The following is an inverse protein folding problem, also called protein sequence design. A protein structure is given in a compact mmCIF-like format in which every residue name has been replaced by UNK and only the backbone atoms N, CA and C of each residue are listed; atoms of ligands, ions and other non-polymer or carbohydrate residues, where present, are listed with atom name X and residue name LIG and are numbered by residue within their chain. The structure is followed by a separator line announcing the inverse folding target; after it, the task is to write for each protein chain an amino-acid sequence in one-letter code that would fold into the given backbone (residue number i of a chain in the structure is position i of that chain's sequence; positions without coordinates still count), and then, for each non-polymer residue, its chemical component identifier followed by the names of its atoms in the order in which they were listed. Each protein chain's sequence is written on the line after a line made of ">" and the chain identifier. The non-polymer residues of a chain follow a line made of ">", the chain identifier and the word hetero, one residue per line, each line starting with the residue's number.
data_IF_083478510541
#
_entry.id   IF_083478510541
#
_cell.length_a   1.000
_cell.length_b   1.000
_cell.length_c   1.000
_cell.angle_alpha   90.00
_cell.angle_beta   90.00
_cell.angle_gamma   90.00
#
_symmetry.space_group_name_H-M   'P 1'
#
loop_
_entity.id
_entity.type
_entity.pdbx_description
1 polymer ?
#
# COMPACT_ATOMS: atom_id res chain seq x y z
N UNK A 1 11.26 -2.57 -18.25
CA UNK A 1 11.40 -2.17 -16.58
C UNK A 1 10.94 -1.22 -16.39
N UNK A 2 11.90 -0.40 -16.58
CA UNK A 2 11.47 1.21 -16.43
C UNK A 2 9.73 1.71 -16.67
N UNK A 3 9.29 1.21 -17.62
CA UNK A 3 8.07 1.76 -18.71
C UNK A 3 7.00 0.67 -17.62
N UNK A 4 7.27 -0.13 -17.05
CA UNK A 4 6.39 -1.68 -16.38
C UNK A 4 6.21 -0.40 -14.84
N UNK A 5 7.50 0.03 -14.30
CA UNK A 5 7.56 0.18 -12.98
C UNK A 5 7.33 1.74 -13.30
N UNK A 6 6.95 2.74 -14.12
CA UNK A 6 6.08 4.04 -14.61
C UNK A 6 4.58 3.70 -14.81
N UNK A 7 4.08 2.53 -14.88
CA UNK A 7 2.68 2.02 -15.33
C UNK A 7 2.36 1.63 -13.55
N UNK A 8 3.09 0.98 -13.14
CA UNK A 8 2.81 1.23 -11.64
C UNK A 8 2.46 1.85 -10.76
N UNK A 9 3.60 3.01 -11.17
CA UNK A 9 3.74 4.52 -10.24
C UNK A 9 2.63 5.18 -10.77
N UNK A 10 2.45 5.53 -11.89
CA UNK A 10 1.51 6.15 -12.65
C UNK A 10 -0.13 6.02 -11.35
N UNK A 11 -0.37 4.11 -11.49
CA UNK A 11 -1.74 4.12 -10.72
C UNK A 11 -1.39 3.78 -9.36
N UNK A 12 -0.28 4.45 -8.52
CA UNK A 12 0.31 4.76 -7.29
C UNK A 12 0.16 5.55 -6.68
N UNK A 13 -0.42 6.74 -7.60
CA UNK A 13 -0.48 8.56 -6.66
C UNK A 13 -1.19 8.31 -5.60
N UNK A 14 -0.80 7.80 -4.88
CA UNK A 14 -1.42 8.68 -3.31
C UNK A 14 -0.88 10.21 -3.37
N UNK A 15 -1.96 10.89 -2.98
CA UNK A 15 -1.61 12.74 -2.71
C UNK A 15 -0.52 12.48 -1.89
N UNK A 16 0.66 13.75 -2.23
CA UNK A 16 1.63 13.74 -1.44
C UNK A 16 1.40 13.74 -0.72
N UNK A 17 2.64 12.68 0.09
CA UNK A 17 2.56 13.09 1.95
C UNK A 17 2.32 13.90 2.15
N UNK A 18 2.86 15.35 1.64
CA UNK A 18 2.64 16.78 2.33
C UNK A 18 1.07 16.87 2.55
N UNK A 19 0.31 16.63 1.26
CA UNK A 19 -1.33 16.52 1.38
C UNK A 19 -2.47 15.58 2.22
N UNK A 20 -1.55 14.60 2.44
CA UNK A 20 -2.03 14.02 3.60
C UNK A 20 -1.44 14.32 4.95
N UNK A 21 -0.74 14.78 5.29
CA UNK A 21 0.10 16.01 6.35
C UNK A 21 -0.30 16.93 6.46
N UNK A 22 -0.33 17.81 5.59
CA UNK A 22 -0.83 19.38 5.94
C UNK A 22 -2.02 20.14 5.18
N UNK A 23 -2.97 19.20 4.15
CA UNK A 23 -3.56 19.74 3.19
C UNK A 23 -4.99 19.83 4.15
N UNK A 24 -5.55 20.65 4.77
CA UNK A 24 -6.54 20.77 5.60
C UNK A 24 -7.91 21.15 4.80
N UNK A 25 -7.65 21.15 3.34
CA UNK A 25 -9.16 20.48 2.29
C UNK A 25 -8.93 19.36 1.59
N UNK A 26 -8.03 18.47 2.26
CA UNK A 26 -8.27 16.61 2.03
C UNK A 26 -8.50 15.89 2.87
N UNK A 27 -10.03 15.29 2.80
CA UNK A 27 -10.17 14.69 3.89
C UNK A 27 -9.61 14.06 4.62
N UNK A 28 -8.18 13.02 3.95
CA UNK A 28 -7.93 12.38 4.82
C UNK A 28 -6.34 12.63 5.16
N UNK A 29 -6.47 14.39 5.59
CA UNK A 29 -5.70 14.93 6.55
C UNK A 29 -5.58 14.76 7.56
N UNK A 30 -4.43 14.36 8.31
CA UNK A 30 -4.17 13.80 9.71
C UNK A 30 -4.61 15.72 10.54
N UNK A 31 -4.19 16.98 9.59
CA UNK A 31 -4.48 18.13 10.29
C UNK A 31 -6.15 18.65 10.79
N UNK A 32 -6.78 17.47 10.71
CA UNK A 32 -8.07 17.19 11.19
C UNK A 32 -8.16 16.84 12.60
N UNK A 33 -7.80 15.90 12.56
CA UNK A 33 -7.05 15.51 13.83
C UNK A 33 -6.47 15.76 15.13
N UNK A 34 -5.51 16.40 14.29
CA UNK A 34 -4.75 17.60 15.12
C UNK A 34 -5.11 18.53 15.96
N UNK A 35 -5.75 19.56 14.87
CA UNK A 35 -6.47 20.32 15.32
C UNK A 35 -7.62 20.27 16.48
N UNK A 36 -8.76 19.28 16.12
CA UNK A 36 -9.52 19.17 16.92
C UNK A 36 -8.84 18.74 18.02
N UNK A 37 -8.01 17.94 18.44
CA UNK A 37 -7.00 17.60 19.83
C UNK A 37 -6.50 18.82 20.34
N UNK A 38 -6.48 19.83 19.81
CA UNK A 38 -5.65 20.74 20.27
C UNK A 38 -6.56 22.14 20.61
N UNK A 39 -7.75 22.66 19.65
CA UNK A 39 -8.11 23.64 19.66
C UNK A 39 -9.57 23.40 19.18
N UNK A 40 -10.32 24.57 19.80
CA UNK A 40 -11.68 24.11 19.04
C UNK A 40 -11.91 24.87 17.90
N UNK A 41 -12.90 24.51 16.79
CA UNK A 41 -12.67 24.97 15.52
C UNK A 41 -14.06 25.02 15.36
N UNK A 42 -14.88 26.38 15.39
CA UNK A 42 -15.99 26.89 15.41
C UNK A 42 -16.34 27.16 13.81
N UNK A 43 -15.26 28.08 12.55
CA UNK A 43 -15.68 28.60 11.41
C UNK A 43 -14.98 28.45 10.42
N UNK A 44 -13.49 28.20 10.45
CA UNK A 44 -12.71 27.82 9.01
C UNK A 44 -12.32 27.06 8.44
N UNK A 45 -12.74 25.82 9.10
CA UNK A 45 -12.69 24.23 8.02
C UNK A 45 -13.69 23.56 8.00
N UNK A 46 -14.71 23.02 7.16
CA UNK A 46 -15.24 22.64 7.24
C UNK A 46 -15.58 20.92 7.77
N UNK A 47 -14.21 20.61 7.36
CA UNK A 47 -13.37 19.10 7.55
C UNK A 47 -12.81 19.35 9.01
N UNK A 48 -12.68 20.12 9.07
CA UNK A 48 -11.90 20.33 10.71
C UNK A 48 -13.30 20.50 11.91
N UNK A 49 -14.10 21.19 11.55
CA UNK A 49 -15.00 22.08 12.37
C UNK A 49 -15.34 20.79 13.76
N UNK A 50 -15.11 21.08 15.15
CA UNK A 50 -15.53 20.46 15.84
C UNK A 50 -16.50 20.37 16.04
N UNK A 51 -16.99 19.26 16.09
CA UNK A 51 -18.09 19.00 16.55
C UNK A 51 -19.30 19.26 17.57
N UNK A 52 -20.64 19.76 17.86
CA UNK A 52 -21.02 20.92 18.93
C UNK A 52 -21.21 19.73 19.78
N UNK A 53 -20.93 19.96 21.27
CA UNK A 53 -20.88 19.45 22.51
C UNK A 53 -19.20 18.84 22.39
N UNK A 54 -18.46 18.70 21.66
CA UNK A 54 -17.04 18.00 21.58
C UNK A 54 -16.10 19.36 22.12
N UNK A 55 -15.15 18.78 22.94
CA UNK A 55 -14.01 19.52 23.53
C UNK A 55 -12.92 19.18 23.34
N UNK A 56 -11.80 18.92 22.67
CA UNK A 56 -10.68 18.37 22.37
C UNK A 56 -10.74 16.75 23.14
N UNK A 57 -11.57 16.10 22.34
CA UNK A 57 -12.34 14.42 22.71
C UNK A 57 -12.93 14.16 23.95
N UNK A 58 -13.18 15.41 25.06
CA UNK A 58 -13.17 15.30 26.55
C UNK A 58 -14.87 15.12 26.45
N UNK A 59 -15.97 15.09 25.48
CA UNK A 59 -16.68 14.83 25.51
C UNK A 59 -17.18 14.20 24.26
N UNK A 60 -16.75 13.18 23.73
CA UNK A 60 -16.39 12.70 22.70
C UNK A 60 -17.50 11.16 23.03
N UNK A 61 -18.89 11.08 22.25
CA UNK A 61 -19.65 9.90 22.36
C UNK A 61 -19.29 8.77 21.43
N UNK A 62 -19.67 8.16 21.25
CA UNK A 62 -19.69 6.65 20.80
C UNK A 62 -19.63 6.94 19.15
N UNK A 63 -20.00 7.76 18.96
CA UNK A 63 -20.19 8.09 17.58
C UNK A 63 -19.20 9.14 17.09
N UNK A 64 -18.56 10.20 18.47
CA UNK A 64 -17.46 10.59 17.75
C UNK A 64 -16.04 9.72 17.80
N UNK A 65 -16.36 8.56 18.77
CA UNK A 65 -15.33 7.80 19.26
C UNK A 65 -14.89 6.76 17.50
N UNK A 66 -15.95 6.55 16.83
CA UNK A 66 -16.23 5.55 15.91
C UNK A 66 -15.77 5.93 14.65
N UNK A 67 -16.39 7.46 14.71
CA UNK A 67 -15.43 8.12 13.59
C UNK A 67 -14.00 8.47 13.55
N UNK A 68 -13.57 8.67 14.81
CA UNK A 68 -11.99 8.67 14.83
C UNK A 68 -11.38 7.18 14.77
N UNK A 69 -12.11 6.18 15.07
CA UNK A 69 -11.49 4.53 14.73
C UNK A 69 -11.17 4.62 13.77
N UNK A 70 -12.38 4.91 12.48
CA UNK A 70 -12.71 4.42 10.99
C UNK A 70 -11.67 6.01 10.62
N UNK A 71 -10.99 7.06 11.01
CA UNK A 71 -10.15 7.69 10.55
C UNK A 71 -9.01 7.02 10.81
N UNK A 72 -8.69 6.41 12.18
CA UNK A 72 -7.04 6.12 12.29
C UNK A 72 -6.74 4.89 11.49
N UNK A 73 -8.16 4.01 11.67
CA UNK A 73 -7.47 2.79 10.61
C UNK A 73 -7.25 2.98 8.88
N UNK A 74 -8.20 4.11 8.67
CA UNK A 74 -7.63 4.59 7.00
C UNK A 74 -6.07 5.44 7.34
N UNK A 75 -6.14 6.24 8.12
CA UNK A 75 -5.00 7.10 8.34
C UNK A 75 -3.54 6.74 8.19
N UNK A 76 -3.68 5.44 9.78
CA UNK A 76 -2.28 5.09 10.16
C UNK A 76 -1.70 4.10 8.91
N UNK A 77 -2.60 2.98 8.60
CA UNK A 77 -1.56 2.08 7.58
C UNK A 77 -0.95 2.67 6.18
N UNK A 78 -2.01 3.73 5.53
CA UNK A 78 -1.30 4.93 4.80
C UNK A 78 0.00 5.23 4.97
N UNK A 79 0.10 5.85 6.25
CA UNK A 79 1.51 6.58 6.74
C UNK A 79 2.79 5.54 6.63
N UNK A 80 2.23 4.00 7.38
CA UNK A 80 3.40 3.14 7.25
C UNK A 80 3.49 2.36 6.19
N UNK A 81 3.07 2.22 5.02
CA UNK A 81 2.96 1.94 4.10
C UNK A 81 3.88 3.31 2.88
N UNK A 82 3.62 3.90 3.13
CA UNK A 82 4.87 5.50 2.79
C UNK A 82 6.20 5.43 3.54
N UNK A 83 6.32 5.22 4.93
CA UNK A 83 7.26 4.82 5.42
C UNK A 83 8.06 4.17 4.90
N UNK A 84 7.67 2.53 4.84
CA UNK A 84 7.60 1.44 4.33
C UNK A 84 8.39 1.49 2.92
N UNK A 85 7.68 1.87 1.91
CA UNK A 85 8.31 2.48 0.70
C UNK A 85 9.69 3.46 0.70
N UNK A 86 9.76 4.24 1.42
CA UNK A 86 10.87 5.40 1.47
C UNK A 86 11.68 4.49 1.87
N UNK A 87 11.49 3.65 3.05
CA UNK A 87 13.08 2.76 3.32
C UNK A 87 13.46 2.05 2.66
N UNK A 88 12.73 1.22 2.17
CA UNK A 88 12.66 0.61 0.96
C UNK A 88 13.77 0.97 -0.85
N UNK A 89 13.00 2.54 -1.19
CA UNK A 89 13.68 3.02 -2.02
C UNK A 89 15.22 3.63 -1.39
N UNK A 90 15.48 4.26 -0.36
CA UNK A 90 16.83 4.35 0.22
C UNK A 90 17.81 3.19 0.42
N UNK A 91 17.11 1.75 0.50
CA UNK A 91 17.46 0.37 0.79
C UNK A 91 18.32 0.20 -1.11
N UNK A 92 17.32 0.50 -1.53
CA UNK A 92 17.21 -0.38 -3.13
C UNK A 92 18.29 0.86 -3.63
N UNK A 93 18.89 1.98 -3.18
CA UNK A 93 19.78 3.28 -3.96
C UNK A 93 21.32 2.59 -3.53
N UNK A 94 21.23 2.34 -2.51
CA UNK A 94 22.68 1.54 -1.61
C UNK A 94 23.01 -0.19 -1.80
N UNK A 95 22.11 -0.71 -1.79
CA UNK A 95 21.90 -2.36 -2.08
C UNK A 95 22.17 -2.60 -3.59
N UNK A 96 22.98 -3.78 -4.40
CA UNK A 96 23.11 -4.13 -5.47
C UNK A 96 21.95 -5.07 -5.36
N UNK A 97 20.59 -4.74 -5.56
CA UNK A 97 19.36 -5.52 -5.86
C UNK A 97 19.27 -5.94 -7.22
N UNK A 98 18.69 -6.69 -7.38
CA UNK A 98 18.43 -7.23 -8.59
C UNK A 98 17.29 -6.40 -9.06
N UNK A 99 16.72 -6.49 -10.40
CA UNK A 99 15.62 -5.44 -10.88
C UNK A 99 14.53 -6.15 -10.75
N UNK A 100 14.29 -7.12 -10.41
CA UNK A 100 13.07 -8.21 -10.47
C UNK A 100 12.54 -8.16 -8.93
N UNK A 101 13.25 -8.04 -8.35
CA UNK A 101 13.67 -8.45 -6.58
C UNK A 101 12.92 -6.81 -6.16
N UNK A 102 13.50 -6.33 -6.84
CA UNK A 102 12.39 -4.47 -6.91
C UNK A 102 11.04 -4.52 -7.03
N UNK A 103 11.39 -4.85 -8.10
CA UNK A 103 10.06 -4.77 -9.12
C UNK A 103 9.06 -5.45 -8.21
N UNK A 104 8.89 -7.22 -7.97
CA UNK A 104 8.61 -7.82 -7.22
C UNK A 104 7.51 -7.34 -5.56
N UNK A 105 8.82 -6.80 -5.26
CA UNK A 105 8.39 -6.16 -3.36
C UNK A 105 7.15 -4.94 -4.01
N UNK A 106 8.45 -4.13 -4.84
CA UNK A 106 7.70 -2.79 -5.37
C UNK A 106 5.62 -3.37 -5.55
N UNK A 107 5.28 -4.06 -6.38
CA UNK A 107 4.30 -4.96 -6.77
C UNK A 107 3.45 -5.30 -5.10
N UNK A 108 4.34 -6.08 -4.55
CA UNK A 108 3.51 -6.95 -3.28
C UNK A 108 3.41 -5.65 -2.25
N UNK A 109 4.08 -4.68 -1.90
CA UNK A 109 3.51 -3.25 -1.31
C UNK A 109 2.34 -2.69 -1.88
N UNK A 110 2.44 -2.36 -2.97
CA UNK A 110 0.89 -1.67 -4.00
C UNK A 110 -0.06 -2.29 -3.54
N UNK A 111 0.23 -3.99 -4.05
CA UNK A 111 -0.89 -4.40 -3.64
C UNK A 111 -1.66 -4.38 -2.42
N UNK A 112 -0.79 -4.42 -1.52
CA UNK A 112 -1.07 -5.12 0.37
C UNK A 112 -1.89 -3.38 0.69
N UNK A 113 -1.33 -2.15 0.48
CA UNK A 113 -1.90 -1.28 0.53
C UNK A 113 -3.19 -0.92 -0.07
N UNK A 114 -3.02 -1.19 -1.43
CA UNK A 114 -4.77 -1.22 -1.90
C UNK A 114 -5.58 -2.39 -1.12
N UNK A 115 -5.45 -3.59 -1.05
CA UNK A 115 -6.42 -4.47 0.38
C UNK A 115 -6.51 -3.72 1.25
N UNK A 116 -5.67 -2.95 1.94
CA UNK A 116 -5.73 -2.40 3.58
C UNK A 116 -6.97 -1.30 3.18
N UNK A 117 -6.93 -0.70 2.07
CA UNK A 117 -7.93 0.92 1.83
C UNK A 117 -9.37 0.27 1.19
N UNK A 118 -9.39 -0.77 0.50
CA UNK A 118 -10.31 -1.38 -0.50
C UNK A 118 -10.50 -1.14 -1.51
N UNK A 119 -9.50 -0.24 -2.24
CA UNK A 119 -9.38 0.72 -2.99
C UNK A 119 -9.41 -0.05 -4.67
N UNK A 120 -8.87 -1.28 -4.19
CA UNK A 120 -9.22 -1.79 -5.83
C UNK A 120 -10.03 -3.31 -5.78
N UNK A 121 -10.44 -3.25 -7.02
CA UNK A 121 -11.11 -4.77 -7.18
C UNK A 121 -10.19 -5.74 -7.63
N UNK A 122 -10.39 -7.26 -7.89
CA UNK A 122 -9.39 -8.48 -7.93
C UNK A 122 -9.13 -8.15 -9.64
N UNK A 123 -10.34 -7.41 -10.23
CA UNK A 123 -9.70 -7.35 -11.82
C UNK A 123 -8.92 -6.51 -11.89
N UNK A 124 -8.72 -5.54 -11.16
CA UNK A 124 -8.11 -4.17 -11.29
C UNK A 124 -5.98 -4.80 -10.47
N UNK A 125 -6.35 -5.32 -9.08
CA UNK A 125 -5.17 -6.34 -9.28
C UNK A 125 -4.58 -7.37 -10.26
N UNK A 126 -5.61 -8.22 -10.65
CA UNK A 126 -4.89 -8.61 -12.29
C UNK A 126 -4.62 -7.79 -13.34
N UNK A 127 -4.98 -6.77 -13.57
CA UNK A 127 -4.72 -6.10 -14.57
C UNK A 127 -3.38 -5.59 -14.10
N UNK A 128 -3.21 -5.04 -12.58
CA UNK A 128 -1.80 -4.63 -12.47
C UNK A 128 -0.45 -5.36 -12.50
N UNK A 129 -0.95 -6.73 -12.55
CA UNK A 129 0.30 -7.89 -13.01
C UNK A 129 0.57 -8.53 -14.45
N UNK A 130 -1.06 -8.30 -14.96
CA UNK A 130 -1.09 -8.80 -16.57
C UNK A 130 -0.51 -7.57 -17.35
N UNK A 131 -0.73 -6.40 -17.33
CA UNK A 131 -0.55 -5.10 -18.18
C UNK A 131 1.17 -5.22 -17.78
N UNK A 132 1.85 -5.72 -16.57
CA UNK A 132 3.53 -5.97 -16.60
C UNK A 132 4.30 -6.66 -17.40
N UNK A 133 3.41 -8.09 -18.06
CA UNK A 133 4.16 -9.66 -18.03
C UNK A 133 4.91 -10.23 -16.96
N UNK A 134 4.95 -9.77 -16.13
CA UNK A 134 5.61 -9.85 -14.80
C UNK A 134 5.58 -11.37 -14.92
N UNK A 135 6.71 -12.00 -14.76
CA UNK A 135 6.77 -13.66 -14.61
C UNK A 135 6.86 -13.92 -13.01
N UNK A 136 6.10 -14.53 -12.25
CA UNK A 136 6.27 -15.25 -11.34
C UNK A 136 6.97 -15.92 -10.89
N UNK A 137 8.30 -16.04 -10.34
CA UNK A 137 9.08 -16.89 -10.32
C UNK A 137 9.43 -17.41 -8.53
N UNK A 138 9.52 -18.70 -8.48
CA UNK A 138 9.34 -19.44 -7.16
C UNK A 138 10.83 -19.09 -6.75
N UNK A 139 11.13 -18.17 -5.62
CA UNK A 139 12.89 -17.72 -4.64
C UNK A 139 13.05 -18.67 -4.78
N UNK A 140 12.64 -19.98 -4.17
CA UNK A 140 13.39 -21.16 -3.76
C UNK A 140 13.93 -22.06 -5.08
N UNK A 141 13.35 -22.13 -6.16
CA UNK A 141 13.95 -22.93 -7.09
C UNK A 141 14.33 -22.60 -8.58
N UNK A 142 13.45 -21.31 -9.30
CA UNK A 142 13.59 -20.52 -10.00
C UNK A 142 12.52 -20.76 -10.84
N UNK A 143 11.24 -21.49 -10.91
CA UNK A 143 10.39 -21.52 -11.69
C UNK A 143 9.44 -20.77 -12.02
N UNK A 144 9.29 -20.54 -13.13
CA UNK A 144 8.47 -19.89 -13.61
C UNK A 144 7.29 -19.60 -14.04
N UNK A 145 6.70 -19.46 -12.50
CA UNK A 145 4.89 -20.23 -12.83
C UNK A 145 3.88 -19.40 -13.75
N UNK A 146 3.41 -20.20 -14.07
CA UNK A 146 2.38 -20.03 -15.00
C UNK A 146 1.30 -19.39 -14.27
N UNK A 147 0.73 -18.30 -14.16
CA UNK A 147 -0.86 -17.98 -13.36
C UNK A 147 -2.02 -18.10 -14.02
N UNK A 148 -2.45 -19.12 -13.56
CA UNK A 148 -4.48 -18.87 -13.53
C UNK A 148 -4.76 -18.09 -12.20
N UNK A 149 -6.46 -17.47 -13.05
CA UNK A 149 -6.98 -16.76 -12.27
C UNK A 149 -6.96 -17.40 -10.03
N UNK A 150 -7.19 -18.80 -10.16
CA UNK A 150 -6.82 -19.18 -9.26
C UNK A 150 -5.71 -19.29 -8.57
N UNK A 151 -4.67 -18.95 -8.81
CA UNK A 151 -3.25 -18.72 -8.57
C UNK A 151 -2.92 -17.07 -8.42
N UNK A 152 -3.40 -16.52 -9.14
CA UNK A 152 -3.69 -15.09 -8.80
C UNK A 152 -4.57 -14.56 -7.84
N UNK A 153 -5.74 -15.02 -7.69
CA UNK A 153 -6.39 -14.72 -6.34
C UNK A 153 -5.48 -15.23 -4.87
N UNK A 154 -4.84 -16.47 -4.57
CA UNK A 154 -4.25 -16.90 -3.84
C UNK A 154 -2.72 -16.28 -3.30
N UNK A 155 -2.29 -15.83 -4.86
CA UNK A 155 -0.46 -14.96 -4.31
C UNK A 155 -1.47 -13.25 -3.85
N UNK A 156 -2.51 -13.15 -4.46
CA UNK A 156 -2.91 -11.71 -4.10
C UNK A 156 -3.34 -11.84 -2.71
N UNK A 157 -4.00 -13.07 -1.99
CA UNK A 157 -4.08 -13.17 -0.54
C UNK A 157 -3.06 -13.99 0.07
N UNK A 158 -2.01 -13.48 -0.25
CA UNK A 158 -0.74 -13.74 0.63
C UNK A 158 0.09 -14.90 0.76
N UNK A 159 -0.69 -16.09 -0.17
CA UNK A 159 -0.31 -17.36 -0.47
C UNK A 159 0.27 -17.48 -1.63
N UNK A 160 1.13 -18.55 -2.74
CA UNK A 160 1.56 -19.02 -3.59
C UNK A 160 2.22 -20.86 -3.09
N UNK A 161 1.35 -21.28 -3.59
CA UNK A 161 2.55 -22.73 -3.74
C UNK A 161 3.19 -23.00 -5.00
N UNK A 162 4.07 -23.11 -5.06
CA UNK A 162 5.15 -23.83 -6.19
C UNK A 162 4.87 -25.01 -6.79
N UNK A 163 4.50 -24.97 -8.30
CA UNK A 163 4.36 -26.26 -8.58
C UNK A 163 5.24 -27.49 -8.95
N UNK A 164 6.73 -27.31 -8.59
CA UNK A 164 7.82 -27.70 -8.71
C UNK A 164 8.47 -28.02 -7.13
N UNK A 165 8.58 -27.19 -6.35
CA UNK A 165 9.23 -27.62 -5.06
C UNK A 165 8.00 -27.88 -4.29
N UNK A 166 6.39 -27.31 -4.06
CA UNK A 166 5.75 -27.35 -3.24
C UNK A 166 5.78 -26.93 -2.27
N UNK A 167 6.78 -25.44 -2.06
CA UNK A 167 6.39 -24.97 -1.17
C UNK A 167 5.54 -23.98 -0.83
N UNK A 168 4.67 -23.39 -0.21
CA UNK A 168 3.91 -22.23 -0.31
C UNK A 168 4.98 -21.24 -0.28
N UNK A 169 4.86 -20.36 -0.83
CA UNK A 169 5.38 -18.66 -0.83
C UNK A 169 4.51 -18.09 -0.21
N UNK A 170 4.84 -17.13 0.97
CA UNK A 170 4.26 -16.21 1.59
C UNK A 170 4.71 -14.97 1.23
N UNK A 171 3.56 -14.40 0.05
CA UNK A 171 3.59 -12.97 -0.88
C UNK A 171 3.87 -11.70 0.11
N UNK A 172 3.48 -11.95 1.28
CA UNK A 172 3.70 -10.73 2.33
C UNK A 172 5.09 -10.41 2.95
N UNK A 173 5.81 -11.58 2.48
CA UNK A 173 7.23 -11.25 2.94
C UNK A 173 8.07 -10.68 2.18
N UNK A 174 8.91 -10.09 2.19
CA UNK A 174 10.35 -8.95 1.15
C UNK A 174 10.83 -10.58 0.65
N UNK A 175 10.59 -10.45 -0.83
CA UNK A 175 11.39 -11.79 -1.60
C UNK A 175 12.41 -11.23 -1.56
N UNK A 176 13.46 -12.21 -1.35
CA UNK A 176 14.97 -12.03 -1.41
C UNK A 176 15.70 -13.25 -2.87
N UNK A 177 16.25 -12.37 -3.54
CA UNK A 177 17.28 -13.15 -5.12
C UNK A 177 16.42 -14.17 -5.99
N UNK A 178 16.05 -14.13 -7.33
CA UNK A 178 16.19 -14.86 -8.07
C UNK A 178 16.93 -15.34 -9.57
N UNK A 179 18.44 -15.22 -9.19
CA UNK A 179 19.65 -14.74 -10.08
C UNK A 179 19.68 -15.56 -11.34
N UNK A 180 19.61 -15.74 -12.11
CA UNK A 180 19.63 -14.86 -13.23
C UNK A 180 18.31 -14.53 -14.65
N UNK A 181 17.33 -13.60 -14.78
CA UNK A 181 16.31 -13.04 -15.56
C UNK A 181 16.51 -12.02 -16.23
N UNK A 182 17.51 -11.50 -17.52
CA UNK A 182 17.12 -10.56 -18.26
C UNK A 182 15.74 -10.38 -18.66
N UNK A 183 15.54 -9.16 -18.71
CA UNK A 183 14.43 -8.84 -18.99
C UNK A 183 14.52 -7.80 -20.23
N UNK A 184 15.38 -8.23 -21.67
CA UNK A 184 14.87 -7.67 -23.03
C UNK A 184 13.36 -7.53 -23.22
#
# INVERSE_FOLDING_TARGET
>A
ALEHTSLIEGNCKMSSFFDFRYNKASETSLEHIWNNANHLITTKYKLSKTEPGNLNFVFADEAILRSFSDYYYITVPAIMSYAVNLICEMFEEFAPLNKYTVLMNKLNRTLRSFEMLETISFDDAKKLYSSGNVPIVCPRCGLKMKMTDKKMLKFISNKCTCSRCLKTIKTGRYIFDWEKVDFV
#
